data_IF_895392456684
#
_entry.id   IF_895392456684
#
_cell.length_a   1.000
_cell.length_b   1.000
_cell.length_c   1.000
_cell.angle_alpha   90.00
_cell.angle_beta   90.00
_cell.angle_gamma   90.00
#
_symmetry.space_group_name_H-M   'P 1'
#
loop_
_entity.id
_entity.type
_entity.pdbx_description
1 polymer ?
#
# COMPACT_ATOMS: atom_id res chain seq x y z
N UNK A 1 -10.88 2.92 0.29
CA UNK A 1 -10.14 3.14 2.01
C UNK A 1 -9.53 4.19 1.75
N UNK A 2 -8.88 5.16 2.82
CA UNK A 2 -7.96 5.96 2.74
C UNK A 2 -6.17 4.86 2.45
N UNK A 3 -5.25 5.85 2.10
CA UNK A 3 -4.08 4.72 2.12
C UNK A 3 -3.22 4.84 3.60
N UNK A 4 -3.60 5.91 4.10
CA UNK A 4 -3.04 5.87 5.79
C UNK A 4 -3.76 4.73 5.89
N UNK A 5 -5.17 3.94 6.12
CA UNK A 5 -5.61 3.40 7.00
C UNK A 5 -5.43 2.21 6.06
N UNK A 6 -4.98 1.90 5.27
CA UNK A 6 -4.27 0.54 4.73
C UNK A 6 -3.24 -0.23 4.97
N UNK A 7 -1.92 1.78 5.42
CA UNK A 7 -0.96 1.34 5.99
C UNK A 7 -0.17 1.33 6.97
N UNK A 8 -1.54 1.59 8.14
CA UNK A 8 -1.69 1.23 10.16
C UNK A 8 -1.40 -0.27 9.62
N UNK A 9 -2.59 -0.96 8.84
CA UNK A 9 -2.75 -1.96 9.08
C UNK A 9 -0.87 -3.04 8.88
N UNK A 10 -0.58 -2.50 8.06
CA UNK A 10 0.71 -2.71 7.88
C UNK A 10 1.98 -2.80 8.80
N UNK A 11 1.64 -1.76 9.47
CA UNK A 11 2.59 -1.06 10.47
C UNK A 11 1.98 -1.39 11.69
N UNK A 12 2.31 -2.27 12.47
CA UNK A 12 1.93 -2.80 13.70
C UNK A 12 2.63 -2.19 14.96
N UNK A 13 4.07 -1.08 14.57
CA UNK A 13 4.99 -1.09 15.51
C UNK A 13 5.13 0.81 15.13
N UNK A 14 4.40 1.70 15.17
CA UNK A 14 4.68 3.25 14.90
C UNK A 14 3.74 3.95 14.87
N UNK A 15 4.51 5.21 14.79
CA UNK A 15 3.60 6.87 14.31
C UNK A 15 2.82 6.33 13.06
N UNK A 16 1.81 7.38 12.54
CA UNK A 16 1.19 7.10 11.73
C UNK A 16 1.83 7.82 10.36
N UNK A 17 2.86 8.65 10.56
CA UNK A 17 3.75 8.93 9.56
C UNK A 17 5.02 8.08 9.41
N UNK A 18 5.33 7.05 9.93
CA UNK A 18 6.27 5.99 10.05
C UNK A 18 4.96 4.58 9.02
N UNK A 19 4.02 4.50 8.86
CA UNK A 19 3.15 3.42 8.35
C UNK A 19 2.62 4.14 6.72
N UNK A 20 2.80 5.28 6.61
CA UNK A 20 2.89 5.65 5.37
C UNK A 20 4.67 5.30 4.55
N UNK A 21 5.29 5.92 5.08
CA UNK A 21 6.65 5.94 4.56
C UNK A 21 6.90 4.23 4.63
N UNK A 22 6.42 3.21 5.08
CA UNK A 22 6.74 2.23 5.53
C UNK A 22 5.59 1.03 4.08
N UNK A 23 4.53 1.43 4.10
CA UNK A 23 3.95 1.40 2.73
C UNK A 23 4.59 1.80 1.39
N UNK A 24 4.75 2.70 1.24
CA UNK A 24 5.82 3.72 0.34
C UNK A 24 7.06 2.66 -0.09
N UNK A 25 7.58 2.68 0.99
CA UNK A 25 8.85 1.49 0.71
C UNK A 25 8.30 0.02 0.09
N UNK A 26 7.27 -0.82 0.13
CA UNK A 26 6.68 -1.85 0.02
C UNK A 26 6.72 -1.53 -1.26
N UNK A 27 6.06 -0.38 -2.11
CA UNK A 27 5.37 -0.09 -3.14
C UNK A 27 6.95 0.33 -3.91
N UNK A 28 7.79 0.71 -3.59
CA UNK A 28 9.28 0.80 -4.17
C UNK A 28 9.91 -0.51 -4.38
N UNK A 29 9.70 -1.54 -3.11
CA UNK A 29 10.84 -2.67 -3.21
C UNK A 29 10.94 -4.05 -3.47
N UNK A 30 9.22 -4.12 -3.34
CA UNK A 30 8.41 -5.68 -3.56
C UNK A 30 8.38 -5.41 -5.09
N UNK A 31 9.11 -6.60 -5.51
CA UNK A 31 9.37 -6.32 -7.23
C UNK A 31 7.59 -6.79 -7.62
N UNK A 32 7.35 -5.97 -8.71
CA UNK A 32 6.02 -6.54 -9.52
C UNK A 32 4.60 -5.23 -8.98
N UNK A 33 4.78 -4.95 -7.32
CA UNK A 33 3.94 -4.38 -6.92
C UNK A 33 3.61 -3.09 -7.13
N UNK A 34 4.41 -2.31 -7.78
CA UNK A 34 3.80 -0.60 -8.37
C UNK A 34 3.57 -1.47 -10.04
N UNK A 35 3.74 -2.21 -10.45
CA UNK A 35 3.42 -2.03 -11.51
C UNK A 35 1.79 -2.89 -11.89
N UNK A 36 1.61 -3.80 -10.81
CA UNK A 36 0.08 -4.32 -10.73
C UNK A 36 -0.53 -3.49 -10.44
N UNK A 37 -0.13 -2.42 -9.38
CA UNK A 37 -0.48 -1.13 -8.60
C UNK A 37 -1.82 -0.21 -10.03
N UNK A 38 -0.03 0.40 -10.94
CA UNK A 38 -0.17 1.34 -12.14
C UNK A 38 -1.56 0.47 -13.07
N UNK A 39 -1.38 -0.71 -13.32
CA UNK A 39 -2.24 -1.53 -14.12
C UNK A 39 -3.71 -1.30 -13.63
N UNK A 40 -3.87 -0.92 -12.31
CA UNK A 40 -5.24 -0.46 -11.89
C UNK A 40 -5.23 0.89 -11.10
N UNK A 41 -4.67 1.73 -12.22
CA UNK A 41 -5.05 3.16 -11.77
C UNK A 41 -4.46 3.42 -10.80
N UNK A 42 -3.67 2.96 -10.07
CA UNK A 42 -2.87 3.59 -8.79
C UNK A 42 -2.17 4.76 -9.52
N UNK A 43 -2.13 6.07 -8.61
CA UNK A 43 -0.74 6.87 -8.53
C UNK A 43 -0.57 7.13 -6.89
N UNK A 44 0.84 7.26 -7.30
CA UNK A 44 1.66 7.92 -5.99
C UNK A 44 1.05 8.64 -5.16
N UNK A 45 0.54 9.58 -5.72
CA UNK A 45 -0.22 11.02 -5.31
C UNK A 45 -1.69 10.43 -4.12
N UNK A 46 -2.54 9.70 -4.79
CA UNK A 46 -3.70 9.25 -4.24
C UNK A 46 -3.31 9.19 -2.87
N UNK A 47 -4.57 9.41 -2.38
CA UNK A 47 -4.76 9.63 -1.08
C UNK A 47 -5.98 8.20 -0.37
N UNK A 48 -6.60 7.89 -1.55
CA UNK A 48 -7.38 6.61 -1.87
C UNK A 48 -6.67 5.81 -1.64
N UNK A 49 -7.37 4.49 -2.15
CA UNK A 49 -6.80 3.14 -2.24
C UNK A 49 -7.87 2.28 -2.70
N UNK A 50 -8.17 1.54 -3.87
CA UNK A 50 -9.71 1.05 -4.28
C UNK A 50 -9.79 -0.23 -4.10
N UNK A 51 -10.55 -0.91 -3.97
CA UNK A 51 -10.94 -2.29 -3.34
C UNK A 51 -9.38 -3.26 -4.08
N UNK A 52 -9.72 -3.13 -5.48
CA UNK A 52 -8.94 -3.65 -6.10
C UNK A 52 -7.28 -3.66 -6.15
N UNK A 53 -6.98 -2.25 -5.87
CA UNK A 53 -5.57 -2.15 -5.10
C UNK A 53 -5.14 -2.56 -3.62
N UNK A 54 -6.48 -2.66 -2.95
CA UNK A 54 -6.21 -3.51 -1.86
C UNK A 54 -6.15 -5.08 -1.96
N UNK A 55 -6.73 -5.80 -2.44
CA UNK A 55 -6.00 -6.63 -2.59
C UNK A 55 -5.03 -7.17 -3.42
N UNK A 56 -4.33 -6.16 -4.22
CA UNK A 56 -3.42 -6.34 -4.87
C UNK A 56 -2.11 -6.34 -3.75
N UNK A 57 -2.33 -5.37 -2.47
CA UNK A 57 -1.73 -5.50 -1.68
C UNK A 57 -1.33 -6.66 -0.90
N UNK A 58 -2.50 -7.02 -0.44
CA UNK A 58 -2.23 -8.63 0.22
C UNK A 58 -2.25 -9.61 -0.56
N UNK A 59 -2.52 -9.82 -2.02
CA UNK A 59 -1.32 -10.84 -3.14
C UNK A 59 -0.45 -10.39 -2.79
N UNK A 60 0.33 -9.49 -2.12
CA UNK A 60 1.45 -9.08 -2.50
C UNK A 60 2.53 -9.41 -1.24
N UNK A 61 1.90 -8.80 -0.57
CA UNK A 61 2.48 -8.02 1.14
C UNK A 61 1.86 -9.66 2.03
N UNK A 62 1.17 -10.18 1.89
CA UNK A 62 -0.08 -11.25 2.91
C UNK A 62 -1.18 -10.37 3.29
N UNK A 63 -2.12 -10.87 3.81
CA UNK A 63 -3.18 -10.25 5.04
C UNK A 63 -2.52 -10.00 6.13
N UNK A 64 -2.87 -8.39 6.39
CA UNK A 64 -1.99 -7.71 7.88
C UNK A 64 -2.16 -8.55 9.18
#
# INVERSE_FOLDING_TARGET
MKKIDLARQYCLTGTPSNALHKLNRYIRDVKGLKEALIRHGYHSKDRSITPKQVQIFYDFLGEP
#
